data_IF_641203454465
#
_entry.id   IF_641203454465
#
_cell.length_a   1.000
_cell.length_b   1.000
_cell.length_c   1.000
_cell.angle_alpha   90.00
_cell.angle_beta   90.00
_cell.angle_gamma   90.00
#
_symmetry.space_group_name_H-M   'P 1'
#
loop_
_entity.id
_entity.type
_entity.pdbx_description
1 polymer ?
#
# COMPACT_ATOMS: atom_id res chain seq x y z
N UNK A 1 16.23 -12.25 25.47
CA UNK A 1 15.94 -13.16 24.14
C UNK A 1 16.04 -12.37 23.61
N UNK A 2 17.81 -11.46 22.93
CA UNK A 2 18.63 -12.23 21.86
C UNK A 2 17.74 -12.11 21.01
N UNK A 3 18.22 -11.32 19.78
CA UNK A 3 19.70 -11.43 18.94
C UNK A 3 20.40 -10.15 18.96
N UNK A 4 21.84 -9.87 18.59
CA UNK A 4 22.74 -9.18 19.07
C UNK A 4 22.53 -8.92 17.36
N UNK A 5 23.03 -7.54 17.33
CA UNK A 5 23.32 -7.38 15.03
C UNK A 5 24.91 -7.43 16.00
N UNK A 6 25.39 -7.97 15.08
CA UNK A 6 27.19 -8.02 15.28
C UNK A 6 27.56 -7.55 13.78
N UNK A 7 28.54 -6.91 13.59
CA UNK A 7 29.70 -6.16 12.55
C UNK A 7 29.20 -5.50 11.60
N UNK A 8 29.20 -4.42 12.07
CA UNK A 8 30.38 -3.80 10.88
C UNK A 8 31.75 -3.64 10.97
N UNK A 9 31.89 -5.00 9.87
CA UNK A 9 33.48 -5.42 10.12
C UNK A 9 34.37 -4.72 9.33
N UNK A 10 34.73 -3.69 9.87
CA UNK A 10 36.30 -3.32 8.88
C UNK A 10 36.93 -4.16 8.21
N UNK A 11 37.07 -4.79 7.36
CA UNK A 11 37.90 -5.61 6.77
C UNK A 11 39.22 -5.44 5.35
N UNK A 12 39.92 -4.56 5.92
CA UNK A 12 41.48 -4.87 6.15
C UNK A 12 41.45 -4.48 4.31
N UNK A 13 41.94 -3.42 4.33
CA UNK A 13 42.98 -3.35 2.26
C UNK A 13 44.27 -4.29 3.17
N UNK A 14 44.21 -5.70 2.56
CA UNK A 14 45.51 -6.37 2.81
C UNK A 14 46.45 -5.62 1.97
N UNK A 15 47.40 -5.54 2.49
CA UNK A 15 49.02 -5.69 1.99
C UNK A 15 49.81 -6.46 1.76
N UNK A 16 50.00 -6.43 0.01
CA UNK A 16 51.22 -7.26 -0.40
C UNK A 16 51.00 -6.64 -2.15
N UNK A 17 52.08 -5.92 -2.47
CA UNK A 17 53.47 -6.33 -2.73
C UNK A 17 54.14 -4.98 -2.18
N UNK A 18 54.78 -5.12 -1.39
CA UNK A 18 55.90 -3.78 -0.79
C UNK A 18 57.08 -4.07 -2.33
N UNK A 19 57.42 -2.87 -3.02
CA UNK A 19 58.60 -3.05 -3.63
C UNK A 19 59.69 -2.21 -2.46
N UNK A 20 60.36 -2.96 -1.64
CA UNK A 20 61.56 -2.38 -1.18
C UNK A 20 62.71 -2.06 -1.95
N UNK A 21 62.56 -0.25 -1.64
CA UNK A 21 63.98 -0.18 -1.51
C UNK A 21 64.70 -0.35 -1.26
N UNK A 22 65.11 -1.73 -1.53
CA UNK A 22 66.89 -1.92 -1.22
C UNK A 22 67.98 -1.75 -2.68
N UNK A 23 68.98 -0.64 -2.06
CA UNK A 23 70.13 0.00 -2.94
C UNK A 23 70.67 -1.20 -4.01
N UNK A 24 70.65 -0.94 -5.25
CA UNK A 24 71.59 -1.37 -5.71
C UNK A 24 71.91 -0.24 -6.80
N UNK A 25 72.66 0.50 -7.14
CA UNK A 25 73.29 1.65 -8.07
C UNK A 25 73.79 1.50 -9.12
N UNK A 26 73.48 -0.03 -9.84
CA UNK A 26 74.33 -0.22 -11.14
C UNK A 26 73.27 -1.37 -11.81
N UNK A 27 72.03 -0.85 -12.58
CA UNK A 27 71.52 -1.55 -13.21
C UNK A 27 71.25 -0.37 -14.61
N UNK A 28 71.69 -1.11 -15.42
CA UNK A 28 71.53 -0.29 -16.47
C UNK A 28 70.55 0.26 -17.26
N UNK A 29 70.23 1.20 -17.76
CA UNK A 29 68.69 2.00 -18.00
C UNK A 29 67.67 1.00 -19.09
N UNK A 30 67.95 0.27 -19.56
CA UNK A 30 66.96 -0.71 -20.38
C UNK A 30 67.07 -1.21 -19.13
N UNK A 31 67.59 -1.65 -18.04
CA UNK A 31 66.61 -2.82 -17.01
C UNK A 31 65.54 -2.01 -16.55
N UNK A 32 65.57 -0.86 -16.31
CA UNK A 32 64.68 0.57 -15.55
C UNK A 32 63.81 0.17 -16.19
N UNK A 33 63.71 0.32 -17.85
CA UNK A 33 62.39 0.79 -18.53
C UNK A 33 61.80 -0.58 -19.04
N UNK A 34 62.24 -1.44 -19.17
CA UNK A 34 61.70 -3.06 -18.97
C UNK A 34 60.74 -3.26 -17.89
N UNK A 35 61.22 -3.02 -16.50
CA UNK A 35 60.42 -3.40 -15.44
C UNK A 35 59.60 -2.43 -15.70
N UNK A 36 59.51 -0.98 -15.67
CA UNK A 36 58.48 -0.11 -16.45
C UNK A 36 57.40 -0.39 -17.05
N UNK A 37 57.86 -1.07 -18.53
CA UNK A 37 56.71 -1.36 -19.28
C UNK A 37 55.91 -2.94 -18.63
N UNK A 38 56.48 -4.03 -18.10
CA UNK A 38 55.81 -4.78 -17.29
C UNK A 38 55.04 -4.18 -16.31
N UNK A 39 55.44 -2.97 -15.50
CA UNK A 39 54.63 -2.80 -14.32
C UNK A 39 53.10 -2.11 -15.56
N UNK A 40 53.21 -1.55 -16.28
CA UNK A 40 52.07 -0.84 -17.46
C UNK A 40 51.16 -1.82 -18.24
N UNK A 41 51.76 -2.73 -18.32
CA UNK A 41 51.04 -4.56 -18.93
C UNK A 41 50.24 -5.15 -17.46
N UNK A 42 50.88 -4.68 -16.31
CA UNK A 42 49.67 -5.19 -15.16
C UNK A 42 48.58 -4.28 -15.03
N UNK A 43 48.53 -2.90 -15.04
CA UNK A 43 47.95 -2.30 -14.90
C UNK A 43 46.70 -2.43 -16.20
N UNK A 44 47.27 -2.78 -17.17
CA UNK A 44 45.96 -3.18 -18.20
C UNK A 44 45.48 -4.12 -17.84
N UNK A 45 46.34 -5.16 -17.25
CA UNK A 45 45.08 -6.21 -16.62
C UNK A 45 44.15 -5.85 -15.56
N UNK A 46 44.44 -4.82 -14.56
CA UNK A 46 43.73 -4.38 -13.43
C UNK A 46 42.52 -3.26 -14.40
N UNK A 47 42.68 -3.24 -15.50
CA UNK A 47 41.72 -1.63 -16.12
C UNK A 47 40.54 -3.09 -16.64
N UNK A 48 40.96 -4.24 -17.48
CA UNK A 48 40.01 -4.89 -17.91
C UNK A 48 38.63 -5.21 -16.84
N UNK A 49 39.14 -5.68 -15.92
CA UNK A 49 38.67 -6.27 -14.63
C UNK A 49 37.48 -5.02 -14.03
N UNK A 50 37.74 -3.79 -14.53
CA UNK A 50 36.42 -2.82 -13.95
C UNK A 50 36.30 -2.45 -12.57
N UNK A 51 37.69 -2.82 -11.78
CA UNK A 51 37.72 -2.74 -10.09
C UNK A 51 38.56 -1.29 -9.75
N UNK A 52 38.75 -0.40 -11.09
CA UNK A 52 39.04 0.68 -10.57
C UNK A 52 38.20 1.76 -11.24
N UNK A 53 37.93 3.47 -10.37
CA UNK A 53 37.32 4.54 -10.59
C UNK A 53 37.97 5.41 -10.48
N UNK A 54 39.09 5.32 -11.65
CA UNK A 54 40.05 6.25 -11.63
C UNK A 54 40.08 6.69 -13.27
N UNK A 55 39.80 7.76 -13.79
CA UNK A 55 39.45 8.22 -14.72
C UNK A 55 40.81 8.73 -15.58
N UNK A 56 40.89 8.47 -16.70
CA UNK A 56 42.62 8.51 -17.40
C UNK A 56 43.09 9.51 -17.52
N UNK A 57 43.23 10.78 -16.54
CA UNK A 57 43.81 12.02 -16.00
C UNK A 57 44.84 11.24 -15.12
N UNK A 58 44.19 11.09 -13.92
CA UNK A 58 45.09 10.75 -13.13
C UNK A 58 46.59 9.82 -13.27
N UNK A 59 46.01 8.57 -14.04
CA UNK A 59 47.21 7.70 -14.56
C UNK A 59 48.79 8.42 -14.64
N UNK A 60 47.98 9.31 -16.07
CA UNK A 60 49.02 9.78 -16.83
C UNK A 60 50.10 11.00 -16.01
N UNK A 61 49.31 11.79 -15.09
CA UNK A 61 50.46 12.67 -14.06
C UNK A 61 51.05 11.80 -13.47
N UNK A 62 50.32 10.75 -12.50
CA UNK A 62 50.95 9.81 -12.07
C UNK A 62 52.37 9.21 -12.60
N UNK A 63 52.17 8.70 -13.66
CA UNK A 63 53.28 8.05 -14.53
C UNK A 63 54.28 9.75 -14.75
N UNK A 64 54.19 10.30 -15.34
CA UNK A 64 54.66 11.42 -15.25
C UNK A 64 56.05 12.01 -14.20
N UNK A 65 54.92 12.12 -12.86
CA UNK A 65 55.52 12.13 -11.59
C UNK A 65 56.75 10.93 -11.51
N UNK A 66 56.39 9.57 -11.72
CA UNK A 66 57.47 8.88 -11.05
C UNK A 66 58.49 8.66 -12.46
N UNK A 67 58.35 9.11 -13.26
CA UNK A 67 59.46 8.71 -14.57
C UNK A 67 60.30 10.23 -14.34
N UNK A 68 59.81 11.25 -13.55
CA UNK A 68 60.74 12.33 -13.24
C UNK A 68 60.97 12.06 -11.67
N UNK A 69 60.56 11.32 -10.92
CA UNK A 69 62.05 11.36 -9.97
C UNK A 69 62.76 10.04 -10.25
N UNK A 70 62.52 9.39 -10.99
CA UNK A 70 63.85 7.89 -11.90
C UNK A 70 65.25 8.40 -12.55
N UNK A 71 64.81 9.82 -13.05
CA UNK A 71 65.94 9.96 -13.92
C UNK A 71 66.48 11.19 -13.72
N UNK A 72 65.84 11.82 -12.79
CA UNK A 72 67.41 12.82 -12.21
C UNK A 72 67.96 14.08 -12.95
N UNK A 73 66.65 14.84 -13.87
CA UNK A 73 67.05 16.17 -14.60
C UNK A 73 66.14 16.34 -15.56
N UNK A 74 65.88 17.80 -16.20
CA UNK A 74 65.05 18.26 -16.78
C UNK A 74 65.40 18.18 -18.64
N UNK A 75 66.15 17.21 -18.59
CA UNK A 75 66.26 16.91 -20.30
C UNK A 75 65.67 15.96 -20.80
N UNK A 76 64.33 16.26 -20.85
CA UNK A 76 62.92 15.63 -21.55
C UNK A 76 62.48 16.47 -22.58
N UNK A 77 63.52 17.07 -23.41
CA UNK A 77 62.75 17.63 -24.76
C UNK A 77 62.53 17.15 -25.63
N UNK A 78 62.94 16.50 -26.49
CA UNK A 78 62.72 15.85 -27.57
C UNK A 78 61.93 14.49 -27.56
N UNK A 79 61.71 13.81 -26.43
CA UNK A 79 60.99 12.13 -26.46
C UNK A 79 59.67 12.73 -26.07
N UNK A 80 59.40 13.50 -25.00
CA UNK A 80 58.15 14.07 -23.84
C UNK A 80 56.57 14.46 -24.92
N UNK A 81 57.23 15.41 -26.10
CA UNK A 81 56.08 15.17 -27.03
C UNK A 81 55.62 13.75 -27.99
N UNK A 82 56.48 12.62 -28.03
CA UNK A 82 56.32 11.58 -28.61
C UNK A 82 55.39 10.00 -27.76
N UNK A 83 55.98 10.74 -26.11
CA UNK A 83 55.37 9.29 -25.51
C UNK A 83 53.75 10.08 -24.99
N UNK A 84 54.00 11.24 -25.38
CA UNK A 84 52.64 12.28 -24.92
C UNK A 84 52.10 11.89 -26.00
N UNK A 85 51.81 11.83 -27.19
CA UNK A 85 51.65 11.61 -28.53
C UNK A 85 50.95 10.64 -28.96
N UNK A 86 51.87 9.39 -28.14
CA UNK A 86 51.91 7.92 -28.75
C UNK A 86 50.40 7.60 -27.20
N UNK A 87 50.54 8.00 -25.83
CA UNK A 87 49.90 7.49 -24.90
C UNK A 87 48.61 8.44 -25.28
N UNK A 88 48.16 9.35 -25.60
CA UNK A 88 47.36 10.23 -26.46
C UNK A 88 46.50 9.12 -27.77
N UNK A 89 47.45 8.80 -28.50
CA UNK A 89 46.63 8.08 -29.71
C UNK A 89 46.48 6.51 -28.98
N UNK A 90 46.94 6.22 -28.19
CA UNK A 90 46.45 4.69 -27.57
C UNK A 90 45.33 4.70 -26.99
N UNK A 91 45.04 6.25 -26.29
CA UNK A 91 43.46 6.47 -25.61
C UNK A 91 42.17 6.59 -26.44
N UNK A 92 42.67 7.21 -27.80
CA UNK A 92 41.98 7.77 -28.96
C UNK A 92 41.55 6.70 -29.36
N UNK A 93 42.40 5.33 -29.54
CA UNK A 93 42.07 4.15 -29.60
C UNK A 93 40.92 3.15 -29.65
N UNK A 94 40.42 3.18 -27.94
CA UNK A 94 39.75 2.25 -27.24
C UNK A 94 38.39 3.14 -26.74
N UNK A 95 38.02 4.05 -27.09
CA UNK A 95 36.65 4.21 -26.75
C UNK A 95 35.63 3.34 -27.78
N UNK A 96 35.23 2.61 -27.00
CA UNK A 96 34.03 1.77 -27.47
C UNK A 96 32.92 2.87 -27.99
N UNK A 97 32.33 2.74 -29.41
CA UNK A 97 31.88 3.79 -30.21
C UNK A 97 30.18 3.03 -29.49
N UNK A 98 29.76 3.46 -28.91
CA UNK A 98 28.18 3.23 -27.70
C UNK A 98 27.42 3.20 -29.24
N UNK A 99 26.53 1.84 -29.49
CA UNK A 99 25.78 1.48 -29.88
C UNK A 99 24.43 2.32 -30.12
N UNK A 100 23.55 2.96 -31.82
CA UNK A 100 23.08 3.79 -31.77
C UNK A 100 21.64 3.17 -30.82
N UNK A 101 21.51 1.74 -31.14
CA UNK A 101 20.50 1.48 -30.32
C UNK A 101 20.43 1.65 -28.78
N UNK A 102 21.63 1.64 -28.11
CA UNK A 102 21.61 2.46 -27.00
C UNK A 102 21.25 3.82 -26.65
N UNK A 103 22.10 4.45 -27.51
CA UNK A 103 21.43 6.06 -27.35
C UNK A 103 20.28 6.20 -27.58
N UNK A 104 19.17 5.35 -28.88
CA UNK A 104 17.87 5.80 -28.59
C UNK A 104 17.31 4.98 -27.50
N UNK A 105 17.56 4.39 -27.10
CA UNK A 105 17.04 3.61 -25.61
C UNK A 105 17.31 4.68 -24.47
N UNK A 106 18.22 4.94 -24.24
CA UNK A 106 18.74 6.42 -23.17
C UNK A 106 17.91 7.22 -23.26
N UNK A 107 17.61 8.12 -24.98
CA UNK A 107 16.44 8.86 -24.72
C UNK A 107 15.26 8.93 -24.47
N UNK A 108 15.21 7.54 -24.92
CA UNK A 108 13.03 7.32 -24.47
C UNK A 108 13.30 6.93 -22.92
N UNK A 109 14.59 6.19 -22.21
CA UNK A 109 14.36 6.35 -20.75
C UNK A 109 14.35 6.90 -20.45
N UNK A 110 15.00 8.12 -20.73
CA UNK A 110 14.60 9.93 -19.90
C UNK A 110 13.44 10.56 -20.20
N UNK A 111 13.04 10.33 -21.90
CA UNK A 111 11.47 10.98 -21.83
C UNK A 111 10.56 10.31 -21.24
N UNK A 112 10.60 9.00 -20.57
CA UNK A 112 9.92 8.42 -20.03
C UNK A 112 10.02 8.33 -18.31
N UNK A 113 10.89 9.17 -17.83
CA UNK A 113 11.86 9.59 -16.71
C UNK A 113 10.81 10.91 -16.44
N UNK A 114 11.22 11.52 -17.09
CA UNK A 114 10.08 12.98 -17.13
C UNK A 114 8.71 12.62 -17.05
N UNK A 115 8.58 12.12 -17.85
CA UNK A 115 6.71 11.97 -17.98
C UNK A 115 6.19 11.32 -16.82
N UNK A 116 6.92 10.12 -15.94
CA UNK A 116 6.83 9.91 -14.61
C UNK A 116 6.96 10.57 -13.88
N UNK A 117 8.02 11.32 -13.46
CA UNK A 117 8.09 12.57 -12.49
C UNK A 117 7.19 13.56 -12.67
N UNK A 118 6.64 13.95 -13.64
CA UNK A 118 5.68 15.08 -13.92
C UNK A 118 3.96 14.62 -13.52
N UNK A 119 4.12 13.42 -13.95
CA UNK A 119 2.63 12.70 -13.22
C UNK A 119 2.89 12.09 -11.99
N UNK A 120 3.99 12.21 -11.42
CA UNK A 120 4.04 11.94 -9.77
C UNK A 120 4.18 12.87 -8.78
N UNK A 121 4.08 14.07 -9.74
CA UNK A 121 4.41 15.69 -9.36
C UNK A 121 2.83 15.96 -9.49
N UNK A 122 1.72 15.66 -10.02
CA UNK A 122 0.25 16.17 -10.47
C UNK A 122 -0.34 15.53 -9.24
N UNK A 123 -0.33 14.33 -9.15
CA UNK A 123 -0.68 12.97 -8.45
C UNK A 123 -0.27 13.54 -6.84
N UNK A 124 0.68 14.14 -6.59
CA UNK A 124 0.93 14.36 -5.21
C UNK A 124 0.25 15.60 -4.74
N UNK A 125 0.13 16.58 -5.59
CA UNK A 125 -0.63 17.77 -5.67
C UNK A 125 -2.05 17.55 -5.41
N UNK A 126 -2.72 16.79 -6.49
CA UNK A 126 -4.36 15.76 -6.37
C UNK A 126 -4.75 15.50 -5.11
N UNK A 127 -3.52 14.67 -4.53
CA UNK A 127 -3.44 13.91 -3.06
C UNK A 127 -3.78 14.99 -2.00
N UNK A 128 -2.92 15.89 -2.34
CA UNK A 128 -2.74 16.92 -0.85
C UNK A 128 -4.18 18.12 -0.72
N UNK A 129 -5.03 17.73 -2.25
CA UNK A 129 -6.12 18.15 -2.30
C UNK A 129 -7.13 17.66 -1.96
N UNK A 130 -7.06 16.08 -2.16
CA UNK A 130 -8.54 15.30 -2.00
C UNK A 130 -8.28 14.88 -0.41
N UNK A 131 -7.12 15.00 0.42
CA UNK A 131 -6.87 14.88 1.79
C UNK A 131 -7.64 15.98 2.64
N UNK A 132 -7.40 16.97 1.94
CA UNK A 132 -8.45 18.62 3.02
C UNK A 132 -9.47 18.04 2.62
N UNK A 133 -10.02 17.45 1.39
CA UNK A 133 -11.50 17.54 1.25
C UNK A 133 -11.96 16.38 2.26
N UNK A 134 -11.34 15.35 2.51
CA UNK A 134 -11.47 14.13 2.89
C UNK A 134 -11.73 14.27 4.41
N UNK A 135 -10.58 15.38 4.84
CA UNK A 135 -10.61 15.92 6.04
C UNK A 135 -12.14 16.59 6.80
N UNK A 136 -11.94 17.64 5.71
CA UNK A 136 -13.38 18.32 5.78
C UNK A 136 -14.89 17.76 5.68
N UNK A 137 -14.72 16.84 4.64
CA UNK A 137 -16.19 15.92 5.00
C UNK A 137 -16.61 14.98 6.33
N UNK A 138 -14.55 14.64 6.52
CA UNK A 138 -15.09 13.79 7.65
C UNK A 138 -15.37 14.52 9.24
N UNK A 139 -15.16 15.61 9.11
CA UNK A 139 -15.35 16.35 10.47
C UNK A 139 -17.20 17.31 10.17
N UNK A 140 -17.27 17.14 9.37
CA UNK A 140 -18.61 17.42 8.94
C UNK A 140 -20.09 16.51 9.10
N UNK A 141 -19.65 15.52 8.72
CA UNK A 141 -20.58 14.50 9.14
C UNK A 141 -20.14 14.11 10.61
N UNK A 142 -18.86 13.99 11.10
CA UNK A 142 -18.90 13.93 12.65
C UNK A 142 -19.91 15.21 13.56
N UNK A 143 -19.89 16.20 13.27
CA UNK A 143 -20.86 17.43 13.39
C UNK A 143 -22.25 16.83 13.26
N UNK A 144 -22.89 16.58 12.00
CA UNK A 144 -23.66 16.18 11.42
C UNK A 144 -25.00 14.78 12.24
N UNK A 145 -24.09 14.12 12.84
CA UNK A 145 -24.12 12.41 13.29
C UNK A 145 -24.37 13.07 15.06
N UNK A 146 -23.79 14.09 16.00
CA UNK A 146 -23.69 14.66 17.12
C UNK A 146 -24.79 16.11 17.18
N UNK A 147 -25.11 16.52 16.09
CA UNK A 147 -26.51 17.51 16.08
C UNK A 147 -27.86 16.38 15.90
N UNK A 148 -27.58 15.25 15.06
CA UNK A 148 -29.21 14.49 15.05
C UNK A 148 -29.18 14.17 16.68
N UNK A 149 -28.32 13.42 16.89
CA UNK A 149 -28.26 13.16 18.60
C UNK A 149 -28.87 13.63 19.46
N UNK A 150 -28.39 14.95 19.22
CA UNK A 150 -28.92 16.48 20.44
C UNK A 150 -30.18 16.76 20.60
N UNK A 151 -30.72 16.97 19.02
CA UNK A 151 -32.03 17.05 18.64
C UNK A 151 -33.02 15.91 18.74
N UNK A 152 -32.68 14.70 18.30
CA UNK A 152 -33.46 13.89 18.85
C UNK A 152 -33.41 13.90 20.49
N UNK A 153 -32.54 14.26 21.34
CA UNK A 153 -32.77 14.29 22.82
C UNK A 153 -33.84 15.47 23.50
N UNK A 154 -33.32 17.14 22.54
CA UNK A 154 -34.42 17.72 22.42
C UNK A 154 -35.47 17.62 22.31
N UNK A 155 -36.04 17.11 20.70
CA UNK A 155 -37.41 16.80 21.07
C UNK A 155 -38.55 15.83 21.74
N UNK A 156 -37.52 15.32 21.97
CA UNK A 156 -38.22 14.15 23.38
C UNK A 156 -38.34 14.69 24.39
N UNK A 157 -37.78 16.01 24.85
CA UNK A 157 -37.65 16.46 26.06
C UNK A 157 -39.25 17.91 25.75
N UNK A 158 -39.07 18.54 24.79
CA UNK A 158 -40.28 18.90 24.45
C UNK A 158 -41.56 18.54 24.57
N UNK A 159 -41.65 17.75 23.42
CA UNK A 159 -42.77 16.58 23.85
C UNK A 159 -43.04 16.27 24.86
N UNK A 160 -42.18 15.67 25.84
CA UNK A 160 -42.80 15.31 27.49
C UNK A 160 -43.40 16.94 27.66
N UNK A 161 -42.47 18.31 27.79
CA UNK A 161 -43.26 19.15 28.49
C UNK A 161 -44.29 19.60 27.79
N UNK A 162 -44.38 19.79 26.60
CA UNK A 162 -46.05 19.92 26.14
C UNK A 162 -46.74 18.58 26.15
N UNK A 163 -46.49 17.67 27.28
CA UNK A 163 -47.58 16.43 27.71
C UNK A 163 -47.71 15.47 26.88
N UNK A 164 -47.28 15.59 25.62
CA UNK A 164 -47.03 14.70 24.85
C UNK A 164 -45.96 13.65 24.87
N UNK A 165 -45.73 12.72 23.90
CA UNK A 165 -44.98 11.65 23.49
C UNK A 165 -43.66 11.96 21.63
N UNK A 166 -42.66 11.86 21.93
CA UNK A 166 -41.82 12.02 20.70
C UNK A 166 -42.06 10.29 20.37
N UNK A 167 -42.47 9.90 19.08
CA UNK A 167 -42.64 8.39 18.44
C UNK A 167 -40.99 8.93 17.42
N UNK A 168 -40.40 7.45 17.71
CA UNK A 168 -38.95 7.98 17.03
C UNK A 168 -39.46 7.68 15.23
N UNK A 169 -38.68 7.88 14.25
CA UNK A 169 -39.01 7.41 13.20
C UNK A 169 -38.47 6.05 12.76
N UNK A 170 -39.20 5.51 11.72
CA UNK A 170 -38.69 4.11 11.52
C UNK A 170 -37.04 4.08 11.37
N UNK A 171 -36.47 2.65 11.44
CA UNK A 171 -34.97 2.11 11.03
C UNK A 171 -35.08 2.24 9.82
N UNK A 172 -34.43 3.21 8.73
CA UNK A 172 -34.14 2.74 7.30
C UNK A 172 -33.16 1.25 6.65
N UNK A 173 -32.47 1.21 7.81
CA UNK A 173 -30.94 0.03 7.62
C UNK A 173 -31.50 -0.75 8.80
N UNK A 174 -31.38 -2.17 7.99
CA UNK A 174 -31.21 -3.41 8.75
C UNK A 174 -29.58 -3.78 8.70
N UNK A 175 -29.09 -4.94 9.88
CA UNK A 175 -27.74 -5.50 9.77
C UNK A 175 -28.71 -6.79 10.05
N UNK A 176 -28.24 -7.81 8.65
CA UNK A 176 -28.33 -9.13 9.12
C UNK A 176 -27.33 -10.01 9.49
N UNK A 177 -27.34 -11.45 10.21
CA UNK A 177 -26.76 -12.49 10.21
C UNK A 177 -26.80 -13.72 10.19
N UNK A 178 -26.55 -14.56 9.45
CA UNK A 178 -26.72 -15.85 9.20
C UNK A 178 -26.60 -16.70 10.64
N UNK A 179 -27.17 -17.40 11.46
CA UNK A 179 -26.72 -17.79 12.55
C UNK A 179 -26.97 -19.43 12.26
N UNK A 180 -27.77 -19.62 11.10
CA UNK A 180 -28.41 -21.75 10.87
C UNK A 180 -27.58 -21.40 9.75
N UNK A 181 -26.71 -23.32 9.48
CA UNK A 181 -26.58 -23.98 8.37
C UNK A 181 -27.43 -23.69 7.27
N UNK A 182 -26.90 -24.84 6.53
CA UNK A 182 -27.52 -24.75 5.00
C UNK A 182 -28.41 -26.32 5.07
N UNK A 183 -28.47 -27.16 6.16
CA UNK A 183 -28.98 -28.30 5.97
C UNK A 183 -30.44 -28.40 6.77
N UNK A 184 -31.11 -29.56 6.33
CA UNK A 184 -32.86 -29.00 6.41
C UNK A 184 -33.43 -28.11 6.52
N UNK A 185 -33.12 -27.59 4.83
CA UNK A 185 -33.83 -25.99 4.86
C UNK A 185 -34.78 -26.18 3.25
N UNK A 186 -35.84 -25.51 3.25
CA UNK A 186 -36.47 -25.66 1.81
C UNK A 186 -36.11 -24.52 0.74
N UNK A 187 -36.04 -25.43 -0.26
CA UNK A 187 -35.40 -24.45 -1.55
C UNK A 187 -35.91 -22.99 -1.76
N UNK A 188 -36.68 -22.86 -1.18
CA UNK A 188 -37.00 -21.15 -1.85
C UNK A 188 -36.08 -20.98 -0.43
N UNK A 189 -36.26 -20.87 0.36
CA UNK A 189 -35.75 -20.37 1.74
C UNK A 189 -34.17 -20.35 1.41
N UNK A 190 -33.52 -21.17 0.86
CA UNK A 190 -32.44 -21.55 0.23
C UNK A 190 -31.71 -20.39 -0.17
N UNK A 191 -32.48 -20.36 -1.55
CA UNK A 191 -32.87 -19.00 -2.77
C UNK A 191 -32.63 -17.97 -2.26
N UNK A 192 -33.82 -17.45 -1.22
CA UNK A 192 -33.38 -16.19 -0.72
C UNK A 192 -32.30 -15.89 -0.14
N UNK A 193 -31.40 -16.33 0.98
CA UNK A 193 -30.33 -16.45 1.90
C UNK A 193 -29.39 -16.39 0.56
N UNK A 194 -29.30 -17.18 -0.55
CA UNK A 194 -28.22 -16.79 -1.84
C UNK A 194 -28.62 -15.41 -2.24
N UNK A 195 -29.95 -14.76 -2.49
CA UNK A 195 -30.27 -13.09 -3.22
C UNK A 195 -29.67 -12.45 -1.92
N UNK A 196 -30.10 -12.57 -0.73
CA UNK A 196 -29.10 -12.03 0.29
C UNK A 196 -27.59 -11.77 0.65
N UNK A 197 -26.72 -12.53 -0.05
CA UNK A 197 -25.59 -12.92 -0.05
C UNK A 197 -25.17 -13.36 0.64
N UNK A 198 -26.32 -14.25 1.56
CA UNK A 198 -25.86 -15.14 3.17
C UNK A 198 -25.38 -16.63 2.57
N UNK A 199 -24.14 -17.07 2.22
CA UNK A 199 -23.50 -18.31 1.68
C UNK A 199 -23.48 -19.08 2.95
N UNK A 200 -22.45 -18.67 3.51
CA UNK A 200 -21.68 -19.23 4.90
C UNK A 200 -22.79 -18.54 6.58
N UNK A 201 -22.81 -19.45 7.31
CA UNK A 201 -22.98 -18.69 8.81
C UNK A 201 -21.85 -18.07 9.41
N UNK A 202 -22.62 -16.77 9.98
CA UNK A 202 -22.15 -15.93 10.52
C UNK A 202 -21.46 -14.99 9.37
N UNK A 203 -22.24 -15.06 8.05
CA UNK A 203 -22.42 -13.74 6.97
C UNK A 203 -22.98 -12.76 7.73
N UNK A 204 -22.59 -11.65 7.30
CA UNK A 204 -22.81 -10.37 7.39
C UNK A 204 -23.42 -9.58 6.29
N UNK A 205 -24.56 -9.04 6.25
CA UNK A 205 -24.98 -8.17 5.13
C UNK A 205 -25.75 -6.79 5.55
N UNK A 206 -25.62 -5.58 5.21
CA UNK A 206 -26.71 -4.48 4.99
C UNK A 206 -27.87 -4.40 4.20
N UNK A 207 -28.97 -3.97 4.28
CA UNK A 207 -30.19 -4.37 3.97
C UNK A 207 -30.91 -3.13 3.63
N UNK A 208 -31.49 -2.62 2.96
CA UNK A 208 -32.16 -1.31 2.74
C UNK A 208 -33.68 -1.66 3.47
N UNK A 209 -34.36 -1.76 4.38
CA UNK A 209 -35.77 -1.67 4.70
C UNK A 209 -36.84 -0.97 3.13
N UNK A 210 -37.16 -2.46 3.06
CA UNK A 210 -38.49 -2.29 2.08
C UNK A 210 -39.67 -2.91 2.14
N UNK A 211 -40.62 -2.90 2.05
CA UNK A 211 -41.83 -3.97 2.13
C UNK A 211 -41.66 -4.78 1.33
N UNK A 212 -41.14 -5.29 0.63
CA UNK A 212 -40.80 -6.01 -0.25
C UNK A 212 -39.84 -7.14 0.52
N UNK A 213 -38.47 -6.22 0.35
CA UNK A 213 -37.46 -6.84 1.59
C UNK A 213 -37.83 -7.62 2.75
N UNK A 214 -38.97 -6.96 3.45
CA UNK A 214 -39.39 -7.68 5.04
C UNK A 214 -39.81 -8.82 4.85
N UNK A 215 -40.70 -8.89 3.41
CA UNK A 215 -41.23 -10.16 2.91
C UNK A 215 -41.11 -11.28 2.61
N UNK A 216 -39.57 -10.83 2.33
CA UNK A 216 -38.77 -11.51 2.33
C UNK A 216 -38.11 -12.36 3.14
N UNK A 217 -37.52 -11.51 4.18
CA UNK A 217 -37.15 -11.66 5.84
C UNK A 217 -38.02 -12.35 6.30
N UNK A 218 -39.14 -12.48 6.25
CA UNK A 218 -40.13 -13.00 7.57
C UNK A 218 -40.35 -14.59 6.89
N UNK A 219 -39.87 -15.03 5.50
CA UNK A 219 -39.60 -16.37 4.81
C UNK A 219 -38.15 -17.10 5.58
N UNK A 220 -36.80 -16.03 5.98
CA UNK A 220 -36.05 -16.69 5.98
C UNK A 220 -35.84 -16.27 7.74
N UNK A 221 -36.63 -15.94 8.58
CA UNK A 221 -36.26 -15.60 9.84
C UNK A 221 -35.96 -16.55 10.83
N UNK A 222 -36.35 -17.29 10.86
CA UNK A 222 -35.79 -18.40 11.96
C UNK A 222 -34.41 -18.90 11.07
N UNK A 223 -33.44 -18.19 10.14
CA UNK A 223 -31.99 -18.80 9.85
C UNK A 223 -31.41 -17.76 10.21
N UNK A 224 -31.51 -16.63 10.32
CA UNK A 224 -31.27 -15.27 10.34
C UNK A 224 -31.72 -14.64 11.63
N UNK A 225 -30.14 -14.01 12.14
CA UNK A 225 -30.75 -12.71 12.96
C UNK A 225 -30.48 -10.95 12.72
N UNK A 226 -31.18 -10.78 12.62
CA UNK A 226 -31.63 -9.14 12.06
C UNK A 226 -31.76 -7.73 13.24
N UNK A 227 -31.36 -6.75 12.92
CA UNK A 227 -31.69 -5.64 13.96
C UNK A 227 -31.33 -4.41 13.20
N UNK A 228 -31.16 -3.25 13.86
CA UNK A 228 -30.64 -1.68 13.76
C UNK A 228 -29.47 -1.52 14.01
N UNK A 229 -28.30 -1.36 13.23
CA UNK A 229 -27.46 -1.00 13.46
C UNK A 229 -26.64 -0.01 13.82
N UNK A 230 -26.16 0.49 15.04
CA UNK A 230 -25.73 1.82 15.31
C UNK A 230 -24.63 2.28 14.81
N UNK A 231 -23.93 3.43 14.59
CA UNK A 231 -22.96 4.29 13.81
C UNK A 231 -21.32 3.57 14.03
N UNK A 232 -21.54 3.21 15.42
CA UNK A 232 -20.10 2.63 16.07
C UNK A 232 -19.84 1.38 15.72
N UNK A 233 -21.36 0.12 15.26
CA UNK A 233 -21.41 -0.81 15.06
C UNK A 233 -20.47 -1.35 13.62
N UNK A 234 -21.48 -0.31 13.00
CA UNK A 234 -21.41 0.12 11.49
C UNK A 234 -19.74 0.59 11.14
N UNK A 235 -19.55 1.08 11.68
CA UNK A 235 -18.03 1.92 11.25
C UNK A 235 -16.63 0.56 11.78
N UNK A 236 -17.48 -0.24 12.84
CA UNK A 236 -16.24 -1.07 13.82
C UNK A 236 -16.11 -2.20 12.58
N UNK A 237 -17.18 -2.96 12.01
CA UNK A 237 -17.76 -3.72 11.10
C UNK A 237 -16.72 -3.35 9.75
N UNK A 238 -16.66 -2.35 8.97
CA UNK A 238 -16.40 -1.55 7.66
C UNK A 238 -14.72 -1.73 8.38
N UNK A 239 -14.27 -1.12 9.31
CA UNK A 239 -12.65 -0.86 9.39
C UNK A 239 -12.16 -2.22 9.86
N UNK A 240 -12.75 -3.24 10.40
CA UNK A 240 -12.29 -4.32 10.77
C UNK A 240 -12.24 -5.77 9.84
N UNK A 241 -13.76 -5.59 9.27
CA UNK A 241 -14.11 -6.71 8.42
C UNK A 241 -14.42 -6.31 7.18
N UNK A 242 -14.08 -4.95 6.63
CA UNK A 242 -14.62 -5.00 5.28
C UNK A 242 -13.46 -4.97 4.13
N UNK A 243 -14.23 -6.32 3.06
CA UNK A 243 -13.36 -6.22 2.08
C UNK A 243 -14.28 -5.94 0.87
N UNK A 244 -13.79 -5.05 -0.22
CA UNK A 244 -14.21 -4.18 -1.65
C UNK A 244 -14.23 -5.38 -2.38
N UNK A 245 -15.36 -5.46 -3.10
CA UNK A 245 -15.13 -5.93 -4.72
C UNK A 245 -14.86 -5.08 -5.56
N UNK A 246 -13.69 -5.43 -5.96
CA UNK A 246 -12.54 -5.51 -6.99
C UNK A 246 -12.66 -6.15 -8.11
N UNK A 247 -12.88 -5.87 -9.54
CA UNK A 247 -12.81 -6.41 -10.47
C UNK A 247 -13.09 -7.86 -10.16
N UNK A 248 -13.77 -8.08 -9.25
CA UNK A 248 -14.85 -9.69 -8.65
C UNK A 248 -13.83 -9.83 -7.44
N UNK A 249 -12.82 -9.98 -7.67
CA UNK A 249 -11.90 -9.84 -6.44
C UNK A 249 -12.23 -9.28 -5.10
N UNK A 250 -11.95 -10.12 -4.01
CA UNK A 250 -12.12 -9.76 -2.69
C UNK A 250 -11.21 -9.12 -2.64
N UNK A 251 -10.89 -8.00 -1.76
CA UNK A 251 -9.55 -6.89 -1.58
C UNK A 251 -10.06 -6.50 -0.43
N UNK A 252 -8.75 -6.15 0.64
CA UNK A 252 -9.12 -5.84 1.70
C UNK A 252 -9.07 -4.00 1.97
N UNK A 253 -9.93 -3.61 2.64
CA UNK A 253 -9.97 -1.91 2.60
C UNK A 253 -9.02 -1.56 3.34
N UNK A 254 -7.78 -1.42 2.93
CA UNK A 254 -6.66 -0.95 3.51
C UNK A 254 -6.09 0.52 3.47
N UNK A 255 -6.82 1.19 1.99
CA UNK A 255 -6.38 2.41 1.39
C UNK A 255 -7.71 3.34 0.83
N UNK A 256 -7.51 4.31 0.77
CA UNK A 256 -9.15 4.91 0.40
C UNK A 256 -9.13 4.77 -1.07
N UNK A 257 -7.86 4.53 -2.10
CA UNK A 257 -7.46 4.93 -3.50
C UNK A 257 -8.65 3.62 -4.05
N UNK A 258 -8.64 2.15 -3.04
CA UNK A 258 -9.31 1.16 -3.65
C UNK A 258 -10.76 1.31 -3.75
N UNK A 259 -11.39 2.24 -2.94
CA UNK A 259 -12.68 3.05 -2.68
C UNK A 259 -12.91 3.88 -4.19
N UNK A 260 -12.22 4.99 -3.83
CA UNK A 260 -11.69 5.81 -5.24
C UNK A 260 -12.15 5.30 -6.48
N UNK A 261 -11.24 4.56 -6.59
CA UNK A 261 -11.04 3.53 -8.30
C UNK A 261 -12.69 3.22 -8.39
N UNK A 262 -13.75 2.75 -7.48
CA UNK A 262 -15.12 1.67 -7.90
C UNK A 262 -16.19 2.71 -7.63
N UNK A 263 -15.71 3.21 -6.72
CA UNK A 263 -17.20 4.48 -6.22
C UNK A 263 -16.86 5.74 -6.26
N UNK A 264 -15.56 6.36 -6.54
CA UNK A 264 -15.89 7.30 -7.35
C UNK A 264 -16.31 8.23 -8.15
N UNK A 265 -16.78 7.35 -9.40
CA UNK A 265 -18.13 7.92 -10.12
C UNK A 265 -19.56 8.98 -9.05
N UNK A 266 -19.85 7.90 -8.06
CA UNK A 266 -21.05 8.24 -6.77
C UNK A 266 -19.93 9.35 -6.08
N UNK A 267 -19.37 9.65 -6.07
CA UNK A 267 -18.68 10.68 -5.23
C UNK A 267 -18.03 10.12 -3.63
N UNK A 268 -18.02 8.95 -3.85
CA UNK A 268 -17.92 8.50 -2.32
C UNK A 268 -15.93 8.02 -2.56
N UNK A 269 -15.22 8.46 -2.06
CA UNK A 269 -14.02 8.51 -2.11
C UNK A 269 -13.31 8.43 -0.63
N UNK A 270 -13.70 8.26 0.34
CA UNK A 270 -12.93 7.82 1.96
C UNK A 270 -14.19 6.84 2.42
N UNK A 271 -13.31 5.93 3.27
CA UNK A 271 -14.10 4.99 4.29
C UNK A 271 -15.07 5.45 4.94
N UNK A 272 -14.73 6.82 5.28
CA UNK A 272 -15.89 7.73 6.25
C UNK A 272 -17.23 8.30 5.17
N UNK A 273 -16.96 8.34 4.13
CA UNK A 273 -18.22 8.78 2.81
C UNK A 273 -18.97 7.23 2.67
N UNK A 274 -18.34 5.72 2.58
CA UNK A 274 -19.16 4.76 2.72
C UNK A 274 -19.69 4.35 3.96
N UNK A 275 -19.58 4.79 5.15
CA UNK A 275 -19.65 4.37 6.45
C UNK A 275 -21.21 5.66 6.47
N UNK A 276 -21.00 6.62 6.21
CA UNK A 276 -21.88 7.53 5.93
C UNK A 276 -23.22 7.29 4.67
N UNK A 277 -23.08 6.52 4.01
CA UNK A 277 -23.64 6.23 2.64
C UNK A 277 -24.72 5.01 3.20
N UNK A 278 -23.86 4.22 3.78
CA UNK A 278 -24.66 3.06 4.46
C UNK A 278 -25.42 3.48 5.71
N UNK A 279 -24.87 4.31 6.40
CA UNK A 279 -25.80 4.49 7.54
C UNK A 279 -26.85 5.17 7.29
N UNK A 280 -26.77 6.42 6.57
CA UNK A 280 -27.97 7.35 6.27
C UNK A 280 -28.99 6.76 4.82
N UNK A 281 -28.64 5.46 4.41
CA UNK A 281 -29.43 4.89 3.41
C UNK A 281 -29.33 5.98 2.40
N UNK A 282 -28.28 6.64 1.53
CA UNK A 282 -28.29 7.72 0.75
C UNK A 282 -28.88 6.84 -0.33
N UNK A 283 -28.63 7.89 -2.04
CA UNK A 283 -28.79 7.49 -2.70
C UNK A 283 -28.32 6.42 -3.76
N UNK A 284 -27.14 6.53 -3.46
CA UNK A 284 -25.80 5.32 -4.01
C UNK A 284 -26.21 4.00 -2.86
N UNK A 285 -26.73 3.81 -2.10
CA UNK A 285 -26.43 2.42 -0.99
C UNK A 285 -26.38 1.51 -2.08
N UNK A 286 -27.24 1.26 -3.04
CA UNK A 286 -27.28 -0.26 -3.87
C UNK A 286 -25.61 -0.32 -4.42
N UNK A 287 -25.46 0.97 -4.88
CA UNK A 287 -23.87 0.58 -5.75
C UNK A 287 -22.66 0.48 -4.54
N UNK A 288 -22.52 1.29 -3.43
CA UNK A 288 -22.04 0.64 -1.79
C UNK A 288 -22.22 -0.31 -1.54
N UNK A 289 -23.27 -0.95 -1.10
CA UNK A 289 -23.47 -2.02 -0.11
C UNK A 289 -23.40 -3.35 -1.25
N UNK A 290 -22.94 -3.07 -2.65
CA UNK A 290 -22.55 -4.01 -3.36
C UNK A 290 -21.00 -4.38 -3.82
N UNK A 291 -20.56 -3.39 -3.44
CA UNK A 291 -19.21 -3.18 -3.73
C UNK A 291 -18.42 -3.48 -2.37
N UNK A 292 -19.47 -3.63 -0.84
CA UNK A 292 -18.75 -4.13 0.34
C UNK A 292 -19.16 -5.93 -0.03
N UNK A 293 -17.64 -6.57 0.51
CA UNK A 293 -18.21 -8.11 0.34
C UNK A 293 -18.92 -8.59 1.61
N UNK A 294 -20.04 -9.19 1.80
CA UNK A 294 -20.38 -9.95 2.57
C UNK A 294 -19.31 -10.07 4.08
N UNK A 295 -19.95 -9.44 5.02
CA UNK A 295 -18.57 -9.70 6.28
C UNK A 295 -18.74 -10.94 6.65
N UNK A 296 -17.41 -11.36 7.19
CA UNK A 296 -17.13 -13.00 7.66
C UNK A 296 -17.10 -12.18 8.75
N UNK A 297 -17.62 -13.19 9.83
CA UNK A 297 -17.95 -12.37 11.42
C UNK A 297 -17.40 -13.62 11.98
N UNK A 298 -16.39 -13.67 13.30
CA UNK A 298 -15.96 -14.57 13.78
C UNK A 298 -17.55 -15.17 15.02
N UNK A 299 -17.84 -16.55 15.39
CA UNK A 299 -18.66 -16.63 16.05
C UNK A 299 -18.44 -15.93 17.55
N UNK A 300 -20.18 -15.42 17.61
CA UNK A 300 -19.84 -14.48 19.31
C UNK A 300 -19.16 -15.25 20.44
N UNK A 301 -18.45 -14.04 20.76
CA UNK A 301 -18.09 -14.65 22.37
C UNK A 301 -18.84 -15.02 23.53
N UNK A 302 -19.38 -16.02 24.08
CA UNK A 302 -20.10 -16.49 25.33
C UNK A 302 -20.85 -17.14 24.21
N UNK A 303 -21.39 -17.81 22.74
CA UNK A 303 -22.08 -17.96 22.05
C UNK A 303 -23.39 -17.33 21.93
N UNK A 304 -24.34 -18.45 21.22
CA UNK A 304 -25.42 -18.03 21.19
C UNK A 304 -26.09 -18.86 21.82
N UNK A 305 -27.73 -18.16 22.66
CA UNK A 305 -28.63 -19.03 23.74
C UNK A 305 -28.96 -20.34 22.82
N UNK A 306 -29.94 -19.84 21.92
CA UNK A 306 -30.81 -20.84 21.00
C UNK A 306 -30.88 -20.51 19.69
N UNK A 307 -30.03 -21.19 18.79
CA UNK A 307 -30.45 -20.95 17.57
C UNK A 307 -31.52 -21.04 16.59
N UNK A 308 -32.96 -21.87 17.46
CA UNK A 308 -34.10 -22.26 17.00
C UNK A 308 -35.09 -21.42 16.79
N UNK A 309 -35.04 -20.84 18.15
CA UNK A 309 -36.56 -20.09 19.00
C UNK A 309 -36.06 -18.93 18.47
N UNK A 310 -37.20 -17.70 18.06
CA UNK A 310 -37.14 -16.78 18.06
C UNK A 310 -36.62 -15.83 19.10
N UNK A 311 -36.03 -14.23 18.67
CA UNK A 311 -35.61 -13.79 20.21
C UNK A 311 -36.72 -13.56 21.32
N UNK A 312 -37.72 -13.39 21.21
CA UNK A 312 -39.09 -13.07 21.86
C UNK A 312 -38.90 -14.40 23.13
N UNK A 313 -38.50 -15.50 22.83
CA UNK A 313 -38.89 -16.73 23.53
C UNK A 313 -37.42 -16.70 24.05
N UNK A 314 -36.42 -15.46 24.41
CA UNK A 314 -35.13 -16.03 24.47
C UNK A 314 -34.15 -16.63 23.31
N UNK A 315 -34.54 -16.87 22.62
CA UNK A 315 -33.66 -17.66 21.47
C UNK A 315 -33.05 -16.46 20.73
N UNK A 316 -32.33 -16.69 19.54
CA UNK A 316 -31.43 -15.87 18.62
C UNK A 316 -32.53 -15.15 17.60
N UNK A 317 -33.06 -16.54 17.07
CA UNK A 317 -33.61 -15.92 15.30
C UNK A 317 -34.15 -14.94 15.69
N UNK A 318 -34.55 -13.95 13.99
CA UNK A 318 -35.34 -13.04 13.90
C UNK A 318 -34.79 -11.51 14.74
N UNK A 319 -35.86 -10.83 14.72
CA UNK A 319 -35.65 -9.15 14.70
C UNK A 319 -35.39 -9.36 16.38
N UNK A 320 -34.05 -8.55 16.81
CA UNK A 320 -33.95 -8.06 18.24
C UNK A 320 -33.62 -6.27 18.37
N UNK A 321 -34.04 -6.10 16.78
CA UNK A 321 -34.14 -4.21 17.39
C UNK A 321 -32.36 -3.92 17.26
N UNK A 322 -32.10 -3.22 18.56
CA UNK A 322 -30.89 -2.44 19.19
C UNK A 322 -29.81 -3.08 19.55
N UNK A 323 -30.47 -4.93 20.01
CA UNK A 323 -29.59 -5.74 20.85
C UNK A 323 -28.64 -6.36 19.84
N UNK A 324 -28.45 -5.89 18.50
CA UNK A 324 -27.94 -6.78 17.33
C UNK A 324 -26.45 -5.56 17.78
N UNK A 325 -26.13 -5.08 18.41
CA UNK A 325 -25.38 -4.12 17.97
C UNK A 325 -24.03 -4.29 19.24
N UNK A 326 -25.40 -5.59 20.54
CA UNK A 326 -24.16 -6.45 21.27
C UNK A 326 -23.66 -7.14 21.07
N UNK A 327 -24.46 -8.29 19.88
CA UNK A 327 -24.39 -9.61 18.79
C UNK A 327 -23.14 -9.32 18.50
N UNK A 328 -22.95 -8.17 17.32
CA UNK A 328 -21.79 -7.50 16.56
C UNK A 328 -20.30 -7.49 17.06
N UNK A 329 -20.70 -6.48 18.57
CA UNK A 329 -19.55 -6.39 19.14
C UNK A 329 -19.03 -8.05 19.61
N UNK A 330 -19.63 -8.43 20.19
CA UNK A 330 -19.06 -10.15 20.65
C UNK A 330 -18.54 -10.44 19.34
N UNK A 331 -18.78 -10.24 17.98
CA UNK A 331 -18.80 -10.88 16.87
C UNK A 331 -17.43 -10.50 16.24
N UNK A 332 -16.49 -9.49 16.67
CA UNK A 332 -16.19 -8.39 16.16
C UNK A 332 -14.48 -9.46 16.35
#
# INVERSE_FOLDING_TARGET
>A
MEWRDERAGELRYGRVCGFDSGKDRNMSEAAKIVNLLVWIGKFRWCRLRGDCGVTGVDVVEKVVVMVKASLGGDDFGPYRSLIFTAAYNQMEKGVPVVPESVLKKQKRSEEWALVKKQELESAKKKKAEQRKLIYNKAKQYSKDYEQQEKELIQLKREARLKGGFYVNPEPKLLFLIRIRGINAMHPQTKKILQLLRLRQIFNGVFLKVNKATLNMLHRVEPYVTFGYPNLKSVKELIYKRGYGKVNKQRIALTDNSIIEQVLGKHGIICMEDLVHEIMTVGPHFKEANNFIWPFQLKAPLGGLKKKRNHYVEGGDAGNREDYINELIRRMN
#
